data_IF_274905740979
#
_entry.id   IF_274905740979
#
_cell.length_a   1.000
_cell.length_b   1.000
_cell.length_c   1.000
_cell.angle_alpha   90.00
_cell.angle_beta   90.00
_cell.angle_gamma   90.00
#
_symmetry.space_group_name_H-M   'P 1'
#
loop_
_entity.id
_entity.type
_entity.pdbx_description
1 polymer ?
#
# COMPACT_ATOMS: atom_id res chain seq x y z
N UNK A 1 -0.08 14.68 19.46
CA UNK A 1 -0.81 15.01 18.47
C UNK A 1 -1.38 13.09 18.57
N UNK A 2 -2.93 12.81 18.35
CA UNK A 2 -3.49 11.75 19.28
C UNK A 2 -3.58 10.82 18.46
N UNK A 3 -3.49 10.77 16.86
CA UNK A 3 -2.99 9.51 15.89
C UNK A 3 -1.75 9.18 16.11
N UNK A 4 -0.52 10.24 16.30
CA UNK A 4 0.39 9.69 16.99
C UNK A 4 1.13 8.83 17.78
N UNK A 5 0.25 9.10 18.98
CA UNK A 5 0.15 8.55 20.29
C UNK A 5 -0.25 7.05 19.99
N UNK A 6 -1.72 6.88 19.18
CA UNK A 6 -1.91 5.85 18.86
C UNK A 6 -1.18 4.75 17.97
N UNK A 7 -0.51 5.33 17.04
CA UNK A 7 0.65 4.21 16.48
C UNK A 7 1.61 3.81 17.39
N UNK A 8 2.15 5.09 18.30
CA UNK A 8 3.31 4.55 19.19
C UNK A 8 2.71 3.30 20.60
N UNK A 9 1.62 3.76 20.54
CA UNK A 9 1.45 2.64 21.71
C UNK A 9 0.87 1.31 21.07
N UNK A 10 0.69 1.41 19.71
CA UNK A 10 0.49 -0.09 18.90
C UNK A 10 1.81 -0.42 18.73
N UNK A 11 2.71 0.16 18.27
CA UNK A 11 4.28 -0.50 17.87
C UNK A 11 4.77 -1.16 19.48
N UNK A 12 4.02 -0.35 20.90
CA UNK A 12 4.99 -0.63 22.02
C UNK A 12 4.40 -2.03 22.11
N UNK A 13 2.83 -2.44 21.73
CA UNK A 13 2.31 -3.67 22.07
C UNK A 13 2.09 -4.42 21.39
N UNK A 14 2.89 -4.34 20.16
CA UNK A 14 3.45 -5.18 19.40
C UNK A 14 4.69 -5.78 19.46
N UNK A 15 6.10 -5.00 20.05
CA UNK A 15 7.28 -4.91 20.61
C UNK A 15 6.95 -5.71 21.87
N UNK A 16 6.21 -5.38 22.83
CA UNK A 16 5.47 -5.93 24.14
C UNK A 16 5.52 -8.11 23.94
N UNK A 17 4.90 -8.43 22.47
CA UNK A 17 4.18 -9.36 22.27
C UNK A 17 5.10 -10.15 21.06
N UNK A 18 6.77 -9.43 21.48
CA UNK A 18 7.69 -10.19 20.77
C UNK A 18 7.92 -10.05 19.37
N UNK A 19 6.68 -9.20 18.34
CA UNK A 19 7.10 -8.69 16.93
C UNK A 19 8.35 -8.29 16.89
N UNK A 20 9.03 -8.67 16.00
CA UNK A 20 9.97 -8.22 15.22
C UNK A 20 9.72 -6.69 14.27
N UNK A 21 8.77 -7.33 13.09
CA UNK A 21 8.00 -6.08 11.85
C UNK A 21 6.91 -5.16 12.66
N UNK A 22 6.70 -4.31 12.25
CA UNK A 22 5.52 -3.53 12.58
C UNK A 22 4.65 -3.20 10.91
N UNK A 23 4.11 -3.51 10.44
CA UNK A 23 3.94 -2.97 8.84
C UNK A 23 2.51 -2.09 9.09
N UNK A 24 2.67 -1.01 8.52
CA UNK A 24 1.98 0.43 8.43
C UNK A 24 0.86 0.18 7.63
N UNK A 25 0.83 -0.58 6.26
CA UNK A 25 0.00 -1.20 5.03
C UNK A 25 1.07 0.34 3.98
N UNK A 26 0.08 0.02 3.24
CA UNK A 26 0.16 0.82 1.81
C UNK A 26 0.15 2.66 1.90
N UNK A 27 1.04 3.16 1.00
CA UNK A 27 0.89 4.58 1.11
C UNK A 27 1.07 5.32 -0.37
N UNK A 28 0.86 6.19 -0.85
CA UNK A 28 1.57 6.34 -2.16
C UNK A 28 3.35 6.10 -2.51
N UNK A 29 3.17 5.58 -3.68
CA UNK A 29 4.89 5.04 -4.07
C UNK A 29 5.53 5.66 -4.03
N UNK A 30 5.57 6.85 -4.15
CA UNK A 30 6.55 8.28 -3.95
C UNK A 30 6.24 9.50 -2.95
N UNK A 31 7.14 10.19 -2.57
CA UNK A 31 6.71 11.56 -2.15
C UNK A 31 5.91 12.48 -2.87
N UNK A 32 4.89 12.61 -3.76
CA UNK A 32 3.86 12.99 -4.71
C UNK A 32 3.25 13.61 -3.90
N UNK A 33 2.59 14.89 -4.13
CA UNK A 33 1.70 15.76 -3.55
C UNK A 33 0.37 15.88 -4.28
N UNK A 34 0.70 14.98 -5.60
CA UNK A 34 -0.37 15.50 -6.32
C UNK A 34 -1.00 13.82 -5.78
N UNK A 35 -0.45 13.01 -5.77
CA UNK A 35 -0.91 11.54 -5.09
C UNK A 35 -2.14 11.22 -4.09
N UNK A 36 -3.29 11.00 -4.24
CA UNK A 36 -4.37 11.02 -3.03
C UNK A 36 -3.73 10.62 -1.66
N UNK A 37 -2.87 9.80 -1.91
CA UNK A 37 -2.33 9.12 -0.54
C UNK A 37 -1.00 9.79 0.07
N UNK A 38 -0.93 11.08 -0.55
CA UNK A 38 0.22 11.95 0.17
C UNK A 38 0.22 11.58 1.86
N UNK A 39 -0.87 12.30 1.98
CA UNK A 39 -0.59 12.79 3.25
C UNK A 39 -0.21 10.92 4.31
N UNK A 40 -0.76 10.02 3.44
CA UNK A 40 -0.46 8.85 4.34
C UNK A 40 1.09 8.18 4.40
N UNK A 41 1.53 8.77 2.78
CA UNK A 41 3.08 8.61 2.67
C UNK A 41 3.91 9.76 4.25
N UNK A 42 3.75 11.15 3.86
CA UNK A 42 3.83 12.12 4.84
C UNK A 42 4.13 11.08 6.67
N UNK A 43 2.52 10.51 6.82
CA UNK A 43 2.40 10.27 8.00
C UNK A 43 2.97 8.96 8.73
N UNK A 44 3.10 7.97 7.47
CA UNK A 44 3.50 6.36 8.01
C UNK A 44 5.36 6.62 7.94
N UNK A 45 6.01 7.50 6.67
CA UNK A 45 6.75 7.80 6.48
C UNK A 45 8.23 8.40 7.60
N UNK A 46 7.22 9.09 8.82
CA UNK A 46 7.90 9.84 10.29
C UNK A 46 7.74 8.85 11.13
N UNK A 47 7.67 7.54 11.12
CA UNK A 47 7.62 6.74 12.11
C UNK A 47 9.07 5.87 11.74
N UNK A 48 10.23 6.28 10.78
CA UNK A 48 10.94 5.45 10.31
C UNK A 48 11.28 4.43 10.44
N UNK A 49 10.37 3.73 9.75
CA UNK A 49 10.14 2.59 8.89
C UNK A 49 10.20 2.51 7.58
N UNK A 50 10.67 1.20 6.84
CA UNK A 50 11.36 1.01 5.56
C UNK A 50 10.18 0.90 4.21
N UNK A 51 10.84 1.54 3.13
CA UNK A 51 9.38 1.12 2.02
C UNK A 51 9.87 0.18 1.47
N UNK A 52 8.62 -1.39 1.85
CA UNK A 52 8.58 -2.12 0.74
C UNK A 52 7.76 -2.24 -0.30
N UNK A 53 8.76 -2.75 -1.26
CA UNK A 53 7.97 -2.79 -2.81
C UNK A 53 7.43 -4.38 -3.11
N UNK A 54 6.30 -4.85 -2.92
CA UNK A 54 5.74 -6.43 -3.22
C UNK A 54 5.57 -6.71 -4.52
N UNK A 55 5.85 -7.63 -4.87
CA UNK A 55 5.91 -8.04 -6.79
C UNK A 55 4.22 -7.48 -7.11
N UNK A 56 3.39 -6.70 -6.90
CA UNK A 56 1.63 -6.92 -6.68
C UNK A 56 0.96 -8.01 -7.13
N UNK A 57 0.38 -8.41 -7.68
CA UNK A 57 -0.71 -9.04 -8.10
C UNK A 57 -0.62 -9.74 -9.66
N UNK A 58 -0.65 -10.91 -9.28
CA UNK A 58 -0.45 -11.98 -10.67
C UNK A 58 -1.53 -12.80 -11.00
N UNK A 59 -1.90 -12.49 -12.14
CA UNK A 59 -2.55 -13.44 -12.85
C UNK A 59 -2.30 -14.94 -13.73
N UNK A 60 -3.30 -15.90 -13.37
CA UNK A 60 -3.32 -17.10 -13.56
C UNK A 60 -4.46 -17.60 -14.88
N UNK A 61 -4.45 -16.86 -16.09
CA UNK A 61 -5.61 -17.03 -17.26
C UNK A 61 -5.79 -18.95 -17.14
N UNK A 62 -7.00 -19.26 -16.84
CA UNK A 62 -7.55 -20.27 -17.30
C UNK A 62 -8.05 -20.93 -18.70
N UNK A 63 -8.42 -19.64 -19.27
CA UNK A 63 -8.97 -19.29 -20.48
C UNK A 63 -8.17 -18.35 -21.30
N UNK A 64 -7.05 -18.79 -22.40
CA UNK A 64 -6.33 -17.38 -22.75
C UNK A 64 -7.25 -16.63 -23.56
N UNK A 65 -8.31 -16.92 -24.64
CA UNK A 65 -9.33 -16.18 -25.68
C UNK A 65 -9.97 -15.33 -24.68
N UNK A 66 -10.63 -15.73 -23.52
CA UNK A 66 -11.37 -14.31 -22.79
C UNK A 66 -10.13 -13.91 -22.05
N UNK A 67 -9.24 -14.21 -21.48
CA UNK A 67 -8.31 -13.01 -20.81
C UNK A 67 -8.19 -11.97 -21.34
N UNK A 68 -7.57 -12.54 -22.86
CA UNK A 68 -6.68 -11.23 -23.71
C UNK A 68 -8.05 -10.21 -24.02
N UNK A 69 -9.20 -10.77 -24.34
CA UNK A 69 -10.45 -9.74 -24.40
C UNK A 69 -10.37 -9.09 -23.49
N UNK A 70 -10.90 -9.68 -22.10
CA UNK A 70 -10.76 -9.24 -20.48
C UNK A 70 -9.67 -7.75 -20.42
N UNK A 71 -8.56 -8.10 -20.83
CA UNK A 71 -7.25 -7.40 -20.42
C UNK A 71 -7.41 -6.32 -21.26
N UNK A 72 -7.79 -6.14 -22.84
CA UNK A 72 -8.14 -5.15 -23.84
C UNK A 72 -9.42 -4.42 -23.67
N UNK A 73 -10.47 -4.42 -22.98
CA UNK A 73 -11.19 -4.04 -22.39
C UNK A 73 -11.01 -3.26 -21.09
N UNK A 74 -9.96 -4.00 -20.29
CA UNK A 74 -9.42 -2.96 -19.17
C UNK A 74 -9.06 -1.77 -19.23
N UNK A 75 -7.51 -2.34 -20.12
CA UNK A 75 -6.71 -1.04 -20.60
C UNK A 75 -7.64 0.28 -21.12
N UNK A 76 -9.13 0.47 -21.89
CA UNK A 76 -9.85 1.27 -22.39
C UNK A 76 -10.68 1.74 -20.57
N UNK A 77 -10.56 1.13 -19.86
CA UNK A 77 -11.22 1.78 -18.79
C UNK A 77 -10.96 2.48 -17.67
N UNK A 78 -11.33 3.59 -17.24
CA UNK A 78 -11.16 4.53 -16.30
C UNK A 78 -10.26 3.83 -15.00
N UNK A 79 -9.10 4.40 -14.78
CA UNK A 79 -8.41 3.42 -13.57
C UNK A 79 -8.70 4.04 -12.28
N UNK A 80 -8.68 3.38 -11.41
CA UNK A 80 -9.05 3.12 -9.99
C UNK A 80 -8.06 4.99 -9.51
N UNK A 81 -7.19 5.64 -9.77
CA UNK A 81 -6.33 6.42 -9.68
C UNK A 81 -6.48 7.83 -10.43
N UNK A 82 -7.40 8.10 -11.43
CA UNK A 82 -8.15 9.13 -12.39
C UNK A 82 -9.06 9.36 -11.97
#
# INVERSE_FOLDING_TARGET
MATYALQWRAISIARERGCVDYDMFGVAPYNDSSHPMHGLYRFKTGFGGEMHHAMGCWDYPLNEDLYSYFTAMEMNQQGYHV
#
